data_IF_870720390339
#
_entry.id   IF_870720390339
#
_cell.length_a   1.000
_cell.length_b   1.000
_cell.length_c   1.000
_cell.angle_alpha   90.00
_cell.angle_beta   90.00
_cell.angle_gamma   90.00
#
_symmetry.space_group_name_H-M   'P 1'
#
loop_
_entity.id
_entity.type
_entity.pdbx_description
1 polymer ?
#
# COMPACT_ATOMS: atom_id res chain seq x y z
N UNK A 1 -26.88 -17.64 -13.45
CA UNK A 1 -26.86 -16.29 -12.24
C UNK A 1 -25.60 -16.72 -11.11
N UNK A 2 -26.31 -18.06 -10.76
CA UNK A 2 -25.58 -19.00 -9.80
C UNK A 2 -23.92 -19.45 -9.80
N UNK A 3 -24.27 -19.62 -10.81
CA UNK A 3 -22.67 -20.66 -11.42
C UNK A 3 -21.55 -19.24 -11.48
N UNK A 4 -22.10 -18.58 -12.24
CA UNK A 4 -20.79 -16.92 -12.57
C UNK A 4 -20.81 -16.85 -11.28
N UNK A 5 -20.98 -16.59 -9.98
CA UNK A 5 -21.33 -15.76 -8.75
C UNK A 5 -20.49 -16.76 -8.06
N UNK A 6 -20.99 -18.03 -8.12
CA UNK A 6 -19.89 -18.80 -7.72
C UNK A 6 -18.16 -19.26 -8.03
N UNK A 7 -18.20 -19.30 -9.16
CA UNK A 7 -17.13 -18.85 -10.08
C UNK A 7 -15.76 -17.73 -9.46
N UNK A 8 -16.75 -16.74 -9.46
CA UNK A 8 -16.02 -15.24 -9.15
C UNK A 8 -15.27 -15.62 -7.45
N UNK A 9 -16.11 -15.83 -6.89
CA UNK A 9 -16.48 -16.34 -5.13
C UNK A 9 -15.29 -17.39 -4.76
N UNK A 10 -14.99 -18.28 -5.98
CA UNK A 10 -13.92 -19.44 -5.56
C UNK A 10 -12.59 -18.64 -6.05
N UNK A 11 -12.50 -17.73 -7.06
CA UNK A 11 -11.40 -17.31 -7.50
C UNK A 11 -10.97 -15.65 -6.30
N UNK A 12 -11.85 -15.68 -5.68
CA UNK A 12 -11.48 -14.49 -4.49
C UNK A 12 -10.80 -15.85 -3.28
N UNK A 13 -11.65 -16.46 -2.65
CA UNK A 13 -11.02 -17.54 -2.13
C UNK A 13 -9.33 -18.25 -2.03
N UNK A 14 -9.13 -18.21 -3.85
CA UNK A 14 -8.16 -18.70 -3.86
C UNK A 14 -7.34 -17.62 -3.85
N UNK A 15 -7.47 -16.42 -4.14
CA UNK A 15 -6.49 -15.88 -4.31
C UNK A 15 -6.16 -15.09 -2.62
N UNK A 16 -7.06 -15.14 -1.89
CA UNK A 16 -7.09 -14.55 -0.82
C UNK A 16 -6.54 -15.74 0.34
N UNK A 17 -6.78 -17.21 0.27
CA UNK A 17 -5.69 -18.10 0.49
C UNK A 17 -4.44 -18.44 0.06
N UNK A 18 -4.04 -18.16 -0.85
CA UNK A 18 -3.14 -18.38 -1.16
C UNK A 18 -1.88 -17.34 -1.25
N UNK A 19 -2.32 -16.01 -0.97
CA UNK A 19 -1.73 -14.86 -0.55
C UNK A 19 -1.28 -14.64 0.74
N UNK A 20 -1.96 -15.17 1.85
CA UNK A 20 -1.96 -15.66 3.28
C UNK A 20 -0.52 -16.14 3.18
N UNK A 21 -0.78 -17.58 2.63
CA UNK A 21 0.06 -19.03 2.85
C UNK A 21 1.55 -18.32 2.42
N UNK A 22 1.51 -18.15 1.27
CA UNK A 22 2.97 -17.43 0.83
C UNK A 22 3.11 -16.72 1.32
N UNK A 23 2.87 -15.56 1.64
CA UNK A 23 3.47 -14.15 2.61
C UNK A 23 3.32 -15.24 3.50
N UNK A 24 3.35 -15.86 4.89
CA UNK A 24 3.40 -16.37 6.13
C UNK A 24 4.84 -17.35 5.48
N UNK A 25 4.70 -18.04 4.24
CA UNK A 25 5.49 -18.39 3.90
C UNK A 25 7.67 -17.66 3.71
N UNK A 26 6.95 -16.52 3.51
CA UNK A 26 8.43 -15.81 3.30
C UNK A 26 8.63 -15.23 4.93
N UNK A 27 8.08 -15.90 5.84
CA UNK A 27 8.97 -15.51 7.31
C UNK A 27 9.30 -16.45 7.74
N UNK A 28 9.07 -17.77 6.96
CA UNK A 28 9.86 -19.35 7.77
C UNK A 28 11.10 -19.90 7.19
N UNK A 29 11.38 -18.77 5.85
CA UNK A 29 12.62 -19.43 4.77
C UNK A 29 13.67 -18.47 4.88
N UNK A 30 14.91 -19.45 5.21
CA UNK A 30 16.08 -18.98 5.81
C UNK A 30 16.72 -18.58 4.20
N UNK A 31 16.58 -18.77 3.03
CA UNK A 31 17.54 -18.45 2.00
C UNK A 31 16.78 -17.08 1.10
N UNK A 32 17.46 -16.54 0.85
CA UNK A 32 17.27 -14.98 0.18
C UNK A 32 16.65 -15.28 -1.48
N UNK A 33 16.75 -16.38 -2.13
CA UNK A 33 15.79 -17.39 -3.25
C UNK A 33 14.88 -18.06 -3.01
N UNK A 34 14.88 -18.26 -1.93
CA UNK A 34 13.58 -18.99 -1.21
C UNK A 34 12.51 -17.87 -1.26
N UNK A 35 13.25 -16.58 -0.26
CA UNK A 35 12.54 -15.71 -0.19
C UNK A 35 11.50 -15.02 -1.53
N UNK A 36 12.58 -14.54 -2.11
CA UNK A 36 11.97 -14.56 -3.59
C UNK A 36 11.38 -14.93 -4.48
N UNK A 37 10.91 -16.46 -4.45
CA UNK A 37 10.45 -17.16 -4.99
C UNK A 37 8.62 -17.11 -4.33
N UNK A 38 8.60 -17.35 -3.15
CA UNK A 38 7.35 -17.17 -2.38
C UNK A 38 6.75 -15.72 -2.62
N UNK A 39 7.57 -14.76 -2.88
CA UNK A 39 6.88 -13.27 -2.87
C UNK A 39 6.37 -13.25 -4.06
N UNK A 40 7.44 -14.02 -5.20
CA UNK A 40 6.60 -14.58 -6.47
C UNK A 40 5.00 -15.14 -6.69
N UNK A 41 5.57 -16.22 -6.13
CA UNK A 41 4.02 -17.29 -5.83
C UNK A 41 2.96 -15.93 -5.53
N UNK A 42 3.16 -15.16 -4.67
CA UNK A 42 2.48 -14.45 -3.63
C UNK A 42 1.88 -13.35 -4.80
N UNK A 43 2.69 -12.56 -5.48
CA UNK A 43 2.24 -11.71 -6.36
C UNK A 43 1.77 -12.05 -7.63
N UNK A 44 1.94 -13.48 -8.09
CA UNK A 44 0.93 -14.42 -8.99
C UNK A 44 -0.24 -15.00 -8.31
N UNK A 45 -0.41 -15.25 -7.25
CA UNK A 45 -2.12 -15.20 -6.40
C UNK A 45 -2.75 -14.54 -5.99
N UNK A 46 -2.12 -13.09 -6.16
CA UNK A 46 -3.15 -12.01 -6.73
C UNK A 46 -4.06 -12.29 -7.91
N UNK A 47 -3.27 -12.44 -9.22
CA UNK A 47 -3.34 -12.00 -10.13
C UNK A 47 -5.56 -12.98 -10.46
N UNK A 48 -5.70 -13.55 -10.27
CA UNK A 48 -6.98 -13.76 -10.46
C UNK A 48 -8.39 -12.96 -9.72
N UNK A 49 -7.70 -12.32 -8.54
CA UNK A 49 -8.46 -11.60 -7.84
C UNK A 49 -8.65 -10.33 -8.78
N UNK A 50 -8.32 -9.71 -9.43
CA UNK A 50 -8.56 -8.56 -10.76
C UNK A 50 -9.57 -8.97 -11.54
N UNK A 51 -9.89 -10.13 -12.08
CA UNK A 51 -10.76 -10.87 -12.84
C UNK A 51 -12.45 -10.73 -12.15
N UNK A 52 -12.90 -10.57 -10.68
CA UNK A 52 -13.62 -10.12 -9.89
C UNK A 52 -14.34 -8.61 -10.13
N UNK A 53 -14.10 -8.11 -11.47
CA UNK A 53 -14.58 -6.62 -11.53
C UNK A 53 -16.14 -7.02 -12.29
N UNK A 54 -16.78 -6.30 -11.43
CA UNK A 54 -18.14 -6.04 -11.66
C UNK A 54 -18.36 -4.46 -12.19
N UNK A 55 -18.06 -4.05 -13.31
CA UNK A 55 -18.57 -2.65 -14.30
C UNK A 55 -17.38 -1.99 -14.65
N UNK A 56 -15.60 -2.17 -14.53
CA UNK A 56 -14.82 -1.75 -15.29
C UNK A 56 -14.65 -1.63 -16.66
N UNK A 57 -14.14 -0.43 -17.50
CA UNK A 57 -13.86 -0.84 -19.32
C UNK A 57 -12.91 -1.75 -19.13
N UNK A 58 -13.34 -2.90 -20.20
CA UNK A 58 -12.44 -4.39 -20.72
C UNK A 58 -11.12 -3.74 -20.74
N UNK A 59 -11.07 -2.66 -21.23
CA UNK A 59 -9.40 -1.82 -21.62
C UNK A 59 -9.00 -1.33 -20.79
N UNK A 60 -9.31 -0.62 -19.66
CA UNK A 60 -8.61 -0.61 -18.35
C UNK A 60 -8.25 -1.10 -17.56
N UNK A 61 -9.03 -2.45 -17.45
CA UNK A 61 -8.99 -3.56 -16.84
C UNK A 61 -7.99 -4.51 -17.21
N UNK A 62 -7.45 -4.73 -18.41
CA UNK A 62 -6.41 -5.50 -19.40
C UNK A 62 -5.26 -4.31 -18.79
N UNK A 63 -5.54 -3.42 -19.61
CA UNK A 63 -4.23 -2.48 -19.36
C UNK A 63 -3.73 -2.49 -18.00
N UNK A 64 -4.57 -2.42 -16.73
CA UNK A 64 -4.05 -2.42 -15.75
C UNK A 64 -3.42 -3.51 -15.53
N UNK A 65 -4.05 -5.15 -15.56
CA UNK A 65 -3.51 -6.19 -15.12
C UNK A 65 -2.07 -5.98 -15.70
N UNK A 66 -2.01 -5.83 -17.22
CA UNK A 66 -0.42 -5.60 -17.88
C UNK A 66 0.40 -5.01 -17.58
N UNK A 67 0.04 -4.04 -16.69
CA UNK A 67 0.88 -3.16 -16.22
C UNK A 67 1.26 -3.73 -15.24
N UNK A 68 0.69 -4.53 -14.31
CA UNK A 68 1.03 -4.98 -12.75
C UNK A 68 2.00 -6.46 -13.61
N UNK A 69 1.61 -6.97 -14.35
CA UNK A 69 2.19 -8.15 -14.57
C UNK A 69 3.95 -7.79 -15.51
N UNK A 70 3.66 -6.56 -16.61
CA UNK A 70 4.84 -6.30 -16.39
C UNK A 70 5.66 -5.50 -15.34
N UNK A 71 5.35 -4.88 -14.58
CA UNK A 71 6.55 -4.13 -13.51
C UNK A 71 6.65 -5.24 -12.25
N UNK A 72 5.61 -6.13 -11.56
CA UNK A 72 6.17 -7.28 -11.38
C UNK A 72 7.45 -8.06 -11.84
N UNK A 73 7.19 -8.58 -13.13
CA UNK A 73 8.14 -9.16 -13.85
C UNK A 73 9.86 -8.60 -13.85
N UNK A 74 9.52 -7.21 -13.88
CA UNK A 74 11.11 -6.31 -14.34
C UNK A 74 11.51 -6.24 -12.81
N UNK A 75 10.88 -6.32 -11.65
CA UNK A 75 11.20 -6.19 -10.14
C UNK A 75 11.68 -7.52 -10.05
N UNK A 76 11.50 -9.00 -10.13
CA UNK A 76 11.87 -10.10 -10.27
C UNK A 76 13.15 -10.28 -10.81
N UNK A 77 13.23 -9.65 -12.16
CA UNK A 77 14.24 -10.05 -12.96
C UNK A 77 15.54 -9.02 -12.22
N UNK A 78 15.19 -7.78 -11.41
CA UNK A 78 16.48 -7.37 -10.79
C UNK A 78 16.50 -7.67 -9.59
N UNK A 79 15.88 -8.69 -8.61
CA UNK A 79 16.50 -8.95 -7.68
C UNK A 79 16.66 -10.14 -8.11
N UNK A 80 16.86 -11.30 -8.79
CA UNK A 80 16.98 -12.52 -9.43
C UNK A 80 18.67 -12.09 -9.62
N UNK A 81 18.82 -11.10 -10.87
CA UNK A 81 20.28 -10.66 -11.23
C UNK A 81 20.97 -9.83 -10.30
N UNK A 82 20.47 -9.24 -9.09
CA UNK A 82 21.11 -8.55 -7.89
C UNK A 82 21.21 -9.88 -7.26
N UNK A 83 20.51 -10.93 -6.86
CA UNK A 83 21.07 -12.39 -6.42
C UNK A 83 22.41 -13.25 -6.85
N UNK A 84 22.43 -13.47 -7.97
CA UNK A 84 23.70 -13.94 -8.90
C UNK A 84 25.16 -13.50 -9.04
N UNK A 85 24.63 -11.53 -9.04
CA UNK A 85 25.55 -10.97 -9.31
C UNK A 85 25.94 -9.88 -7.93
N UNK A 86 27.18 -10.81 -6.97
CA UNK A 86 27.59 -10.01 -5.77
C UNK A 86 27.82 -8.21 -6.18
N UNK A 87 28.05 -7.79 -7.11
CA UNK A 87 28.46 -6.41 -7.41
C UNK A 87 27.38 -5.78 -7.68
N UNK A 88 26.59 -6.66 -8.56
CA UNK A 88 24.79 -5.80 -8.36
C UNK A 88 23.97 -5.67 -7.42
N UNK A 89 24.72 -5.70 -6.03
CA UNK A 89 23.49 -5.95 -4.93
C UNK A 89 22.67 -4.92 -5.07
N UNK A 90 22.84 -3.55 -5.13
CA UNK A 90 22.18 -2.71 -5.42
C UNK A 90 20.36 -2.89 -6.37
N UNK A 91 20.88 -3.90 -7.21
CA UNK A 91 19.66 -4.54 -7.70
C UNK A 91 18.60 -4.79 -7.09
N UNK A 92 19.07 -5.31 -5.92
CA UNK A 92 18.09 -6.01 -4.74
C UNK A 92 17.21 -5.05 -4.61
N UNK A 93 17.87 -4.15 -3.95
CA UNK A 93 17.16 -2.48 -3.11
C UNK A 93 16.02 -1.89 -4.55
N UNK A 94 16.53 -1.79 -5.62
CA UNK A 94 15.89 -1.55 -6.85
C UNK A 94 14.79 -2.36 -7.16
N UNK A 95 14.82 -3.74 -7.27
CA UNK A 95 13.53 -4.85 -7.35
C UNK A 95 12.90 -4.24 -5.98
N UNK A 96 12.88 -3.90 -5.20
CA UNK A 96 12.14 -3.67 -3.87
C UNK A 96 11.27 -2.88 -3.84
N UNK A 97 11.97 -1.53 -4.85
CA UNK A 97 11.65 -0.42 -4.83
C UNK A 97 10.31 -0.47 -5.69
N UNK A 98 10.84 -1.04 -6.86
CA UNK A 98 9.82 -0.59 -8.13
C UNK A 98 8.69 -1.98 -7.56
N UNK A 99 8.84 -3.49 -6.68
CA UNK A 99 7.98 -4.36 -6.05
C UNK A 99 6.86 -3.54 -5.44
N UNK A 100 7.23 -2.48 -4.56
CA UNK A 100 5.95 -1.91 -3.38
C UNK A 100 5.60 -0.65 -4.40
N UNK A 101 6.63 -0.19 -5.36
CA UNK A 101 5.85 1.07 -5.92
C UNK A 101 6.37 2.19 -5.35
N UNK A 102 7.73 2.21 -4.10
CA UNK A 102 8.49 3.44 -3.82
C UNK A 102 9.25 4.25 -4.84
N UNK A 103 9.14 5.79 -4.58
CA UNK A 103 9.72 6.16 -5.41
C UNK A 103 11.36 6.01 -6.13
N UNK A 104 11.56 5.87 -7.26
CA UNK A 104 10.66 7.00 -8.37
C UNK A 104 9.55 6.00 -9.43
N UNK A 105 9.49 4.59 -8.40
CA UNK A 105 8.18 3.88 -9.37
C UNK A 105 7.31 4.00 -8.69
N UNK A 106 6.13 5.06 -8.41
CA UNK A 106 4.75 4.57 -8.03
C UNK A 106 3.45 5.03 -8.44
N UNK A 107 4.23 5.61 -9.56
CA UNK A 107 3.18 5.82 -10.83
C UNK A 107 2.40 4.45 -11.76
N UNK A 108 2.99 3.83 -11.23
CA UNK A 108 2.21 2.36 -12.35
C UNK A 108 1.57 1.85 -11.32
N UNK A 109 1.32 2.23 -9.89
CA UNK A 109 0.29 1.54 -8.45
C UNK A 109 -1.07 2.50 -8.89
N UNK A 110 -0.71 3.30 -9.13
CA UNK A 110 -1.94 4.32 -9.70
C UNK A 110 -2.56 3.73 -10.83
N UNK A 111 -2.22 3.57 -11.69
CA UNK A 111 -2.93 2.93 -12.97
C UNK A 111 -3.74 1.58 -12.50
N UNK A 112 -2.94 1.03 -11.56
CA UNK A 112 -2.82 -0.46 -11.57
C UNK A 112 -4.40 -0.07 -10.18
N UNK A 113 -4.67 0.96 -9.36
CA UNK A 113 -5.23 0.81 -8.40
C UNK A 113 -6.83 1.43 -9.00
N UNK A 114 -6.47 1.91 -10.10
CA UNK A 114 -7.40 3.07 -10.33
C UNK A 114 -8.59 2.13 -11.47
N UNK A 115 -8.28 1.00 -11.79
CA UNK A 115 -8.63 0.18 -13.03
C UNK A 115 -8.93 -0.99 -12.08
N UNK A 116 -8.75 -1.07 -11.13
CA UNK A 116 -8.64 -2.73 -9.74
C UNK A 116 -10.00 -2.84 -9.18
N UNK A 117 -10.69 -3.73 -8.40
CA UNK A 117 -11.15 -4.19 -7.09
C UNK A 117 -10.62 -3.99 -6.15
N UNK A 118 -11.47 -3.61 -5.25
CA UNK A 118 -11.48 -3.38 -3.64
C UNK A 118 -10.76 -4.32 -3.05
N UNK A 119 -11.24 -5.90 -3.40
CA UNK A 119 -10.59 -7.05 -3.06
C UNK A 119 -8.96 -7.37 -3.61
N UNK A 120 -8.77 -7.12 -4.86
CA UNK A 120 -7.24 -6.60 -5.57
C UNK A 120 -6.35 -5.73 -4.65
N UNK A 121 -7.20 -4.46 -4.06
CA UNK A 121 -6.32 -3.42 -3.18
C UNK A 121 -6.15 -3.87 -2.07
N UNK A 122 -7.04 -4.69 -1.16
CA UNK A 122 -6.62 -5.57 -0.24
C UNK A 122 -5.46 -6.04 -0.37
N UNK A 123 -5.58 -6.82 -0.87
CA UNK A 123 -4.45 -8.09 -1.32
C UNK A 123 -3.16 -7.47 -1.30
N UNK A 124 -3.12 -6.64 -2.27
CA UNK A 124 -1.80 -5.68 -2.23
C UNK A 124 -1.56 -4.91 -1.35
N UNK A 125 -2.34 -3.81 -1.02
CA UNK A 125 -2.21 -2.81 0.48
C UNK A 125 -2.07 -3.44 1.79
N UNK A 126 -2.55 -4.56 1.77
CA UNK A 126 -2.16 -5.18 3.22
C UNK A 126 -1.64 -6.31 3.19
N UNK A 127 -1.99 -7.28 2.77
CA UNK A 127 -1.13 -8.91 2.10
C UNK A 127 0.19 -8.20 2.15
N UNK A 128 0.26 -8.14 0.94
CA UNK A 128 1.83 -7.64 0.22
C UNK A 128 2.51 -7.26 1.05
N UNK A 129 1.86 -6.39 2.28
CA UNK A 129 3.35 -5.70 3.23
C UNK A 129 3.94 -6.54 4.03
N UNK A 130 3.39 -7.99 4.34
CA UNK A 130 4.10 -8.60 5.32
C UNK A 130 5.25 -8.70 5.37
N UNK A 131 5.95 -9.06 4.04
CA UNK A 131 7.18 -9.43 3.35
C UNK A 131 7.95 -8.14 3.50
N UNK A 132 7.83 -6.83 3.61
CA UNK A 132 8.60 -6.03 3.98
C UNK A 132 9.46 -5.85 5.35
N UNK A 133 8.77 -6.29 6.31
CA UNK A 133 8.97 -6.72 7.95
C UNK A 133 10.64 -7.47 8.17
N UNK A 134 10.85 -8.32 6.88
CA UNK A 134 12.04 -8.78 6.67
C UNK A 134 13.28 -8.33 6.17
N UNK A 135 13.11 -7.00 5.45
CA UNK A 135 13.95 -6.12 4.74
C UNK A 135 15.26 -5.87 6.02
N UNK A 136 14.61 -5.79 6.94
CA UNK A 136 16.17 -5.31 7.86
C UNK A 136 17.29 -6.33 8.07
N UNK A 137 16.73 -7.65 7.94
CA UNK A 137 17.90 -8.93 7.68
C UNK A 137 18.52 -8.81 6.51
N UNK A 138 17.83 -8.62 5.31
CA UNK A 138 17.94 -8.79 4.02
C UNK A 138 19.36 -7.54 3.63
N UNK A 139 19.12 -6.56 4.27
CA UNK A 139 19.70 -4.95 3.79
C UNK A 139 20.64 -4.89 4.70
N UNK A 140 21.12 -5.31 6.28
CA UNK A 140 21.66 -4.97 7.08
C UNK A 140 23.52 -4.54 6.55
N UNK A 141 23.74 -4.53 5.50
CA UNK A 141 25.08 -3.90 4.94
C UNK A 141 24.86 -2.55 3.98
N UNK A 142 23.73 -2.51 3.80
CA UNK A 142 22.84 -0.86 2.56
C UNK A 142 23.24 0.28 3.67
N UNK A 143 23.89 1.25 2.94
CA UNK A 143 23.74 2.87 3.92
C UNK A 143 22.24 3.16 4.09
N UNK A 144 21.98 3.42 5.32
CA UNK A 144 20.53 3.68 5.68
C UNK A 144 20.49 5.69 5.19
N UNK A 145 21.00 5.86 4.57
CA UNK A 145 20.72 7.57 4.14
C UNK A 145 20.15 6.87 2.78
N UNK A 146 19.96 6.13 1.90
CA UNK A 146 19.93 6.07 0.54
C UNK A 146 17.93 5.50 0.52
N UNK A 147 18.15 4.87 1.42
CA UNK A 147 16.74 4.67 2.24
C UNK A 147 15.73 5.77 3.21
N UNK A 148 16.68 6.34 3.74
CA UNK A 148 15.97 7.88 4.19
C UNK A 148 15.32 8.69 3.05
N UNK A 149 16.50 9.24 1.75
CA UNK A 149 16.22 9.77 0.95
C UNK A 149 15.08 9.58 0.36
N UNK A 150 15.32 7.99 -0.04
CA UNK A 150 13.76 7.13 -0.77
C UNK A 150 12.90 7.39 0.13
N UNK A 151 12.35 7.52 1.33
CA UNK A 151 11.55 7.51 2.10
C UNK A 151 11.05 9.16 2.22
N UNK A 152 11.86 9.91 1.92
CA UNK A 152 11.71 11.85 2.26
C UNK A 152 11.12 12.28 0.68
N UNK A 153 12.19 11.74 -0.33
CA UNK A 153 11.04 11.71 -1.42
C UNK A 153 9.22 11.28 -1.80
N UNK A 154 9.57 9.69 -1.72
CA UNK A 154 8.36 9.06 -1.46
C UNK A 154 7.10 9.95 -0.64
N UNK A 155 7.10 10.26 0.74
CA UNK A 155 6.01 11.28 1.53
C UNK A 155 6.44 12.38 0.39
N UNK A 156 7.05 13.09 0.22
CA UNK A 156 6.74 14.35 -0.48
C UNK A 156 6.21 14.51 -1.67
N UNK A 157 6.58 13.57 -2.28
CA UNK A 157 5.64 12.83 -3.82
C UNK A 157 4.05 12.58 -3.18
N UNK A 158 4.03 11.83 -2.41
CA UNK A 158 2.47 11.89 -2.04
C UNK A 158 1.98 12.60 -1.22
N UNK A 159 2.40 13.48 -0.55
CA UNK A 159 1.95 14.74 -0.15
C UNK A 159 1.30 15.94 -0.81
N UNK A 160 2.62 15.90 -2.28
CA UNK A 160 2.17 16.91 -3.08
C UNK A 160 0.98 16.12 -4.09
N UNK A 161 1.07 14.89 -3.97
CA UNK A 161 -0.11 14.22 -5.00
C UNK A 161 -1.83 14.53 -4.53
N UNK A 162 -1.67 14.71 -2.94
CA UNK A 162 -2.73 14.79 -2.51
C UNK A 162 -4.02 16.17 -2.71
N UNK A 163 -2.62 16.98 -3.10
CA UNK A 163 -3.19 18.76 -3.45
C UNK A 163 -3.53 18.34 -4.78
N UNK A 164 -2.72 17.88 -5.87
CA UNK A 164 -3.35 18.01 -7.62
C UNK A 164 -3.75 16.37 -8.22
N UNK A 165 -3.55 15.26 -7.22
CA UNK A 165 -4.63 13.91 -8.01
C UNK A 165 -4.99 13.24 -6.91
N UNK A 166 -5.95 13.73 -6.53
CA UNK A 166 -7.03 13.00 -5.67
C UNK A 166 -8.39 13.08 -6.30
N UNK A 167 -8.64 12.38 -7.28
CA UNK A 167 -10.16 12.21 -7.86
C UNK A 167 -10.78 11.10 -7.44
N UNK A 168 -10.40 9.93 -6.97
CA UNK A 168 -11.32 8.71 -6.09
C UNK A 168 -10.65 8.56 -5.54
N UNK A 169 -11.27 7.36 -4.41
CA UNK A 169 -11.08 6.58 -3.14
C UNK A 169 -10.11 5.99 -3.21
N UNK A 170 -10.01 5.33 -5.04
CA UNK A 170 -8.27 4.51 -4.86
C UNK A 170 -7.17 5.12 -4.83
N UNK A 171 -7.92 6.21 -5.57
CA UNK A 171 -6.36 7.20 -5.48
C UNK A 171 -6.04 7.73 -4.18
N UNK A 172 -6.29 8.16 -3.69
CA UNK A 172 -6.96 8.34 -1.83
C UNK A 172 -5.99 7.57 -1.56
N UNK A 173 -6.33 6.20 -0.78
CA UNK A 173 -6.13 4.99 -0.29
C UNK A 173 -4.63 4.64 -1.13
N UNK A 174 -4.85 5.01 -2.75
CA UNK A 174 -2.87 4.61 -3.11
C UNK A 174 -1.80 5.63 -2.29
N UNK A 175 -2.24 6.91 -2.13
CA UNK A 175 -1.92 7.52 -1.29
C UNK A 175 -0.92 7.21 0.22
N UNK A 176 -2.16 6.84 0.92
CA UNK A 176 -1.78 6.53 1.93
C UNK A 176 -1.16 5.05 2.21
N UNK A 177 -1.47 4.06 1.29
CA UNK A 177 -0.91 3.05 1.29
C UNK A 177 0.38 3.14 1.59
N UNK A 178 0.77 4.28 0.15
CA UNK A 178 2.48 4.28 -0.27
C UNK A 178 3.17 4.70 0.79
N UNK A 179 2.77 5.81 1.27
CA UNK A 179 3.21 6.35 2.47
C UNK A 179 3.92 5.71 3.67
N UNK A 180 2.52 4.75 4.07
CA UNK A 180 2.96 3.41 5.09
C UNK A 180 4.12 2.26 4.67
N UNK A 181 3.80 2.55 3.46
CA UNK A 181 4.85 1.36 2.69
C UNK A 181 6.14 2.28 3.07
N UNK A 182 6.32 3.31 3.23
CA UNK A 182 7.72 4.00 3.39
C UNK A 182 8.06 4.16 4.57
N UNK A 183 7.03 4.79 5.48
CA UNK A 183 7.58 4.95 7.02
C UNK A 183 7.60 3.34 7.74
N UNK A 184 6.93 2.32 7.05
CA UNK A 184 7.23 1.10 7.96
C UNK A 184 8.32 0.11 7.11
N UNK A 185 8.99 0.63 5.99
CA UNK A 185 10.24 0.80 5.21
C UNK A 185 11.40 1.11 6.21
N UNK A 186 11.11 2.38 6.38
CA UNK A 186 12.22 2.89 7.53
C UNK A 186 12.10 2.58 8.96
N UNK A 187 10.88 2.30 9.51
CA UNK A 187 10.49 1.95 10.78
C UNK A 187 11.82 0.14 10.54
N UNK A 188 11.87 -0.81 9.81
CA UNK A 188 12.34 -1.52 10.06
C UNK A 188 13.78 -1.40 10.00
N UNK A 189 14.45 -0.44 9.70
CA UNK A 189 15.79 -0.25 9.61
C UNK A 189 16.21 0.65 10.94
N UNK A 190 15.21 1.43 11.72
CA UNK A 190 15.94 1.85 12.55
C UNK A 190 15.40 1.49 14.16
N UNK A 191 14.17 0.94 14.34
CA UNK A 191 13.65 0.19 15.25
C UNK A 191 13.68 -1.30 15.25
N UNK A 192 13.06 -1.55 16.59
CA UNK A 192 13.40 -3.08 16.42
C UNK A 192 11.91 -3.75 16.23
N UNK A 193 12.20 -4.97 15.70
CA UNK A 193 11.42 -5.60 14.84
C UNK A 193 9.90 -6.00 15.68
N UNK A 194 9.90 -6.21 17.25
CA UNK A 194 8.69 -6.09 17.73
C UNK A 194 8.09 -5.22 17.36
N UNK A 195 8.16 -3.57 17.20
CA UNK A 195 7.87 -2.68 16.90
C UNK A 195 7.09 -2.65 15.76
N UNK A 196 7.91 -2.95 14.65
CA UNK A 196 7.96 -3.13 12.98
C UNK A 196 6.30 -3.55 13.20
N UNK A 197 6.45 -5.13 13.81
CA UNK A 197 5.15 -6.19 14.22
C UNK A 197 4.66 -5.37 14.34
N UNK A 198 4.33 -4.75 15.84
CA UNK A 198 2.94 -4.07 15.77
C UNK A 198 2.39 -3.12 15.19
N UNK A 199 3.05 -1.89 14.38
CA UNK A 199 2.94 -0.85 13.75
C UNK A 199 1.92 -2.11 12.26
N UNK A 200 2.59 -2.68 11.62
CA UNK A 200 1.60 -3.81 11.04
C UNK A 200 0.56 -4.08 11.22
N UNK A 201 0.37 -5.06 12.56
CA UNK A 201 -0.73 -5.23 13.36
C UNK A 201 -1.86 -3.93 13.13
N UNK A 202 -1.59 -3.09 13.87
CA UNK A 202 -2.16 -2.30 13.75
C UNK A 202 -3.08 -1.67 12.65
N UNK A 203 -2.25 -1.55 11.48
CA UNK A 203 -1.95 -1.65 9.76
C UNK A 203 -2.87 -2.58 9.39
N UNK A 204 -3.03 -3.56 9.68
CA UNK A 204 -3.82 -4.74 9.38
C UNK A 204 -5.30 -4.43 9.29
N UNK A 205 -5.38 -4.17 10.81
CA UNK A 205 -6.80 -4.08 11.10
C UNK A 205 -7.30 -2.91 10.86
N UNK A 206 -6.64 -1.53 10.94
CA UNK A 206 -7.09 -0.25 10.63
C UNK A 206 -7.67 -0.30 8.99
N UNK A 207 -6.72 -0.81 8.23
CA UNK A 207 -7.26 -1.17 6.74
C UNK A 207 -7.86 -1.66 6.44
N UNK A 208 -8.22 -3.33 6.91
CA UNK A 208 -8.80 -3.87 6.84
C UNK A 208 -10.65 -3.49 6.72
N UNK A 209 -10.39 -2.47 7.56
CA UNK A 209 -11.76 -1.68 7.89
C UNK A 209 -12.25 -0.59 6.90
N UNK A 210 -11.29 0.57 6.73
CA UNK A 210 -11.30 0.88 5.58
C UNK A 210 -11.59 0.27 4.74
N UNK A 211 -10.89 -0.57 4.32
CA UNK A 211 -11.47 -1.26 2.81
C UNK A 211 -12.48 -1.63 2.87
N UNK A 212 -13.10 -2.21 3.63
CA UNK A 212 -14.57 -3.14 3.84
C UNK A 212 -15.46 -1.61 3.84
N UNK A 213 -15.06 0.00 4.62
CA UNK A 213 -16.34 0.70 4.34
C UNK A 213 -15.83 1.51 2.94
N UNK A 214 -14.93 1.36 2.22
CA UNK A 214 -15.11 1.81 0.51
C UNK A 214 -15.87 0.95 0.03
N UNK A 215 -16.15 -0.63 0.43
CA UNK A 215 -16.65 -1.54 -0.46
C UNK A 215 -17.91 -0.97 -0.77
N UNK A 216 -18.55 -0.89 0.83
CA UNK A 216 -19.70 -0.92 1.16
C UNK A 216 -20.19 0.99 0.71
N UNK A 217 -19.12 1.75 0.74
CA UNK A 217 -19.61 3.41 0.50
C UNK A 217 -19.58 3.56 -1.41
N UNK A 218 -19.05 2.39 -2.35
CA UNK A 218 -18.64 2.48 -3.59
C UNK A 218 -20.24 1.93 -4.13
N UNK A 219 -20.84 1.57 -3.02
CA UNK A 219 -22.19 0.74 -3.73
C UNK A 219 -23.90 1.42 -3.79
N UNK A 220 -23.75 2.70 -2.61
CA UNK A 220 -24.36 3.26 -2.83
C UNK A 220 -24.43 4.77 -2.25
N UNK A 221 -25.18 5.88 -3.11
CA UNK A 221 -24.97 7.54 -3.07
C UNK A 221 -25.41 7.81 -1.81
N UNK A 222 -25.69 7.51 -1.01
CA UNK A 222 -26.00 8.30 0.53
C UNK A 222 -24.81 8.11 1.88
N UNK A 223 -24.10 9.32 1.62
CA UNK A 223 -23.02 9.05 2.75
C UNK A 223 -23.11 10.63 3.65
N UNK A 224 -24.88 9.98 4.28
CA UNK A 224 -25.16 10.74 5.33
C UNK A 224 -25.03 10.07 6.65
N UNK A 225 -25.12 8.71 6.70
CA UNK A 225 -25.01 8.08 7.60
C UNK A 225 -23.86 7.68 8.00
N UNK A 226 -22.87 7.60 6.94
CA UNK A 226 -21.29 7.45 6.99
C UNK A 226 -20.41 7.84 7.60
N UNK A 227 -20.92 9.40 7.66
CA UNK A 227 -19.66 10.30 8.12
C UNK A 227 -19.17 9.95 9.31
N UNK A 228 -20.39 9.50 10.46
CA UNK A 228 -19.62 8.62 11.63
C UNK A 228 -18.25 7.87 11.64
N UNK A 229 -18.46 6.95 10.81
CA UNK A 229 -17.89 6.21 10.48
C UNK A 229 -16.40 6.46 9.86
N UNK A 230 -16.37 6.85 8.87
CA UNK A 230 -15.51 8.26 8.26
C UNK A 230 -14.29 8.56 9.12
N UNK A 231 -14.79 9.13 9.86
CA UNK A 231 -14.56 10.52 10.91
C UNK A 231 -13.28 9.21 12.13
N UNK A 232 -13.93 8.13 12.28
CA UNK A 232 -13.32 7.09 13.39
C UNK A 232 -12.60 6.37 12.40
N UNK A 233 -12.19 5.96 10.97
CA UNK A 233 -11.69 5.31 10.37
C UNK A 233 -10.70 5.92 9.47
N UNK A 234 -10.87 7.33 9.11
CA UNK A 234 -9.67 8.04 8.57
C UNK A 234 -9.56 9.26 8.88
N UNK A 235 -9.94 9.99 9.74
CA UNK A 235 -9.54 11.85 10.86
C UNK A 235 -8.79 10.87 11.78
N UNK A 236 -8.24 11.75 12.02
CA UNK A 236 -6.96 11.48 13.62
C UNK A 236 -8.12 12.44 14.37
N UNK A 237 -9.02 11.91 15.46
CA UNK A 237 -9.85 12.16 16.42
C UNK A 237 -9.16 11.50 17.61
N UNK A 238 -9.25 12.18 19.07
CA UNK A 238 -8.40 11.71 20.29
C UNK A 238 -8.36 9.93 20.48
N UNK A 239 -9.77 9.78 19.64
CA UNK A 239 -10.05 8.32 19.93
C UNK A 239 -10.57 7.59 18.59
N UNK A 240 -9.91 7.72 17.59
CA UNK A 240 -9.42 6.95 16.17
C UNK A 240 -8.53 6.55 15.68
N UNK A 241 -9.21 5.37 14.90
CA UNK A 241 -7.82 4.08 14.74
C UNK A 241 -6.49 4.93 14.10
N UNK A 242 -6.68 5.53 13.31
CA UNK A 242 -5.50 6.95 12.74
C UNK A 242 -4.46 6.94 13.26
N UNK A 243 -4.98 8.05 14.52
CA UNK A 243 -4.48 8.28 15.79
C UNK A 243 -2.96 7.40 15.83
N UNK A 244 -3.97 6.33 16.64
CA UNK A 244 -3.08 4.76 17.26
C UNK A 244 -1.75 4.55 16.39
N UNK A 245 -2.35 4.42 14.78
CA UNK A 245 -1.39 4.22 13.92
C UNK A 245 -0.36 5.40 13.65
N UNK A 246 -0.86 6.07 13.82
CA UNK A 246 0.13 7.95 13.75
C UNK A 246 0.73 7.66 14.79
N UNK A 247 0.93 7.49 15.88
CA UNK A 247 1.56 7.54 17.12
C UNK A 247 2.37 6.28 17.16
N UNK A 248 2.17 5.20 16.76
CA UNK A 248 2.68 4.45 16.61
C UNK A 248 4.22 4.27 15.65
N UNK A 249 4.22 4.72 14.13
CA UNK A 249 4.80 4.85 13.61
C UNK A 249 5.51 6.25 13.92
N UNK A 250 5.01 7.18 14.78
CA UNK A 250 6.22 8.55 14.99
C UNK A 250 7.07 7.84 16.18
N UNK A 251 6.76 6.54 17.21
CA UNK A 251 7.69 6.42 18.12
C UNK A 251 9.11 5.43 17.42
N UNK A 252 8.54 4.44 16.01
CA UNK A 252 9.64 3.92 15.52
C UNK A 252 10.69 4.78 14.48
N UNK A 253 9.90 6.03 14.11
CA UNK A 253 10.60 7.11 13.38
C UNK A 253 11.39 8.07 14.16
N UNK A 254 10.60 8.45 16.16
CA UNK A 254 11.49 9.33 16.23
C UNK A 254 12.93 9.44 16.42
N UNK A 255 13.80 8.16 16.70
CA UNK A 255 15.12 7.73 16.40
C UNK A 255 15.79 7.57 15.16
N UNK A 256 15.24 8.09 14.15
CA UNK A 256 15.89 7.93 12.83
C UNK A 256 16.43 9.03 12.57
N UNK A 257 15.81 10.20 12.23
CA UNK A 257 16.54 11.84 11.52
C UNK A 257 15.60 12.48 11.95
N UNK A 258 16.12 13.81 12.05
CA UNK A 258 14.30 14.87 11.89
C UNK A 258 14.33 15.41 10.54
N UNK A 259 14.76 15.32 9.63
CA UNK A 259 14.48 15.63 8.58
C UNK A 259 13.26 14.82 7.88
N UNK A 260 13.36 13.15 8.02
CA UNK A 260 12.41 12.14 7.68
C UNK A 260 11.21 12.17 8.39
N UNK A 261 11.37 12.91 9.89
CA UNK A 261 10.07 13.34 10.85
C UNK A 261 9.40 14.60 10.25
N UNK A 262 10.66 15.89 9.97
CA UNK A 262 9.88 16.75 9.49
C UNK A 262 8.77 16.59 8.27
N UNK A 263 9.34 15.55 7.35
CA UNK A 263 8.74 15.45 5.81
C UNK A 263 7.59 14.55 5.85
N UNK A 264 7.80 13.59 7.42
CA UNK A 264 6.66 13.06 7.46
C UNK A 264 5.01 13.82 8.01
N UNK A 265 5.41 14.55 8.98
CA UNK A 265 4.82 16.19 9.83
C UNK A 265 4.05 16.00 8.18
N UNK A 266 5.04 16.70 7.64
CA UNK A 266 4.02 17.81 6.13
C UNK A 266 3.46 16.71 5.82
N UNK A 267 3.38 15.57 5.30
CA UNK A 267 2.39 14.54 4.62
C UNK A 267 1.34 14.46 5.59
N UNK A 268 1.37 14.41 6.88
CA UNK A 268 0.61 14.16 7.67
C UNK A 268 -0.93 15.40 8.18
N UNK A 269 -0.52 16.10 7.80
CA UNK A 269 -0.80 17.75 8.00
C UNK A 269 -1.42 17.31 6.59
N UNK A 270 -0.75 17.32 5.68
CA UNK A 270 -1.46 17.52 4.20
C UNK A 270 -2.53 16.35 3.92
N UNK A 271 -2.35 15.13 4.59
CA UNK A 271 -3.64 14.00 4.37
C UNK A 271 -4.75 14.57 4.70
N UNK A 272 -4.37 14.91 6.21
CA UNK A 272 -5.31 15.17 7.56
C UNK A 272 -6.32 16.58 6.75
N UNK A 273 -5.62 17.62 6.15
CA UNK A 273 -6.25 18.44 6.25
C UNK A 273 -7.25 17.82 4.91
N UNK A 274 -6.50 17.17 3.74
CA UNK A 274 -7.50 17.25 2.73
C UNK A 274 -9.13 16.39 2.79
N UNK A 275 -8.63 15.38 3.89
CA UNK A 275 -10.10 14.66 4.51
C UNK A 275 -10.80 15.26 5.50
N UNK A 276 -10.15 16.52 6.12
CA UNK A 276 -11.53 17.26 6.63
C UNK A 276 -11.76 18.17 5.80
N UNK A 277 -11.34 18.59 4.86
CA UNK A 277 -12.04 19.15 3.45
C UNK A 277 -13.19 18.55 2.36
N UNK A 278 -12.60 17.28 2.88
CA UNK A 278 -13.74 16.38 2.08
C UNK A 278 -14.91 15.94 2.75
N UNK A 279 -14.59 16.29 4.12
CA UNK A 279 -15.21 16.31 5.20
C UNK A 279 -16.62 17.23 5.33
N UNK A 280 -16.25 18.31 5.69
CA UNK A 280 -16.85 19.87 5.62
C UNK A 280 -17.74 20.09 4.50
N UNK A 281 -18.04 19.35 2.72
CA UNK A 281 -18.53 19.63 1.45
C UNK A 281 -19.32 18.65 2.00
N UNK A 282 -20.86 19.31 2.42
CA UNK A 282 -22.48 17.99 2.59
C UNK A 282 -22.88 18.05 1.76
N UNK A 283 -22.41 18.12 -0.25
CA UNK A 283 -23.16 17.64 -1.10
C UNK A 283 -22.09 17.16 -1.99
N UNK A 284 -21.05 16.31 -2.07
CA UNK A 284 -20.54 16.01 -3.08
C UNK A 284 -19.17 15.22 -2.52
N UNK A 285 -19.54 13.71 -2.32
CA UNK A 285 -18.53 12.76 -2.07
C UNK A 285 -18.39 11.60 -3.59
N UNK A 286 -17.95 12.02 -4.66
CA UNK A 286 -17.31 11.34 -5.73
C UNK A 286 -16.62 11.97 -6.22
N UNK A 287 -15.00 11.77 -5.98
CA UNK A 287 -13.87 12.66 -5.77
C UNK A 287 -13.62 13.74 -6.72
N UNK A 288 -13.71 14.67 -6.75
CA UNK A 288 -12.77 15.96 -8.34
C UNK A 288 -12.20 17.06 -7.06
N UNK A 289 -11.03 17.10 -7.04
CA UNK A 289 -10.45 18.37 -6.21
C UNK A 289 -10.11 19.66 -7.12
N UNK A 290 -11.08 19.99 -7.19
CA UNK A 290 -10.92 21.91 -7.31
C UNK A 290 -10.86 22.62 -6.45
N UNK A 291 -9.61 23.39 -6.10
CA UNK A 291 -9.25 24.16 -4.78
C UNK A 291 -10.24 24.97 -5.19
N UNK A 292 -11.01 25.62 -5.94
CA UNK A 292 -11.47 26.51 -6.41
C UNK A 292 -13.12 26.34 -7.36
N UNK A 293 -13.77 25.66 -6.60
CA UNK A 293 -15.22 26.09 -7.33
C UNK A 293 -15.98 25.12 -6.00
#
# INVERSE_FOLDING_TARGET
MTLSRRLYSDLIVFSLFFSIIFCFFCSVVDTIISFWVFLELCGLSIIPSFFYSGGNSIYGFYSSLLTYVIMSGLSSVLLVSGILFSSLYYFIFFGFLLKFGLFPFSLWLYRVFSNSNWIFIFLFSVVLKFPILFFCFIFQSFGLHLVYLDCSLTLLMCAIFFWFFSCDWEFIWCHISLSSVATLFVACFCSSIEVCFFIYFYYFIWATLCIFYFYWVGGESSFFGNFWVLCFLLLVTPFSLPLFYKLSVCTAIFYSSFYLLFIWCLYSFSEQYFLYKLCSNYLYSGVYNYWVS
#
